data_IF_333199866564
#
_entry.id   IF_333199866564
#
_cell.length_a   1.000
_cell.length_b   1.000
_cell.length_c   1.000
_cell.angle_alpha   90.00
_cell.angle_beta   90.00
_cell.angle_gamma   90.00
#
_symmetry.space_group_name_H-M   'P 1'
#
loop_
_entity.id
_entity.type
_entity.pdbx_description
1 polymer ?
#
# COMPACT_ATOMS: atom_id res chain seq x y z
N UNK A 1 31.09 -2.76 15.04
CA UNK A 1 32.13 -2.86 15.55
C UNK A 1 32.71 -2.60 16.85
N UNK A 2 32.36 -4.07 17.67
CA UNK A 2 32.66 -4.11 19.07
C UNK A 2 33.62 -3.95 19.66
N UNK A 3 33.91 -3.07 20.30
CA UNK A 3 35.19 -2.65 21.07
C UNK A 3 34.91 -4.22 22.18
N UNK A 4 35.98 -5.27 22.16
CA UNK A 4 36.54 -5.87 22.61
C UNK A 4 37.15 -5.17 23.83
N UNK A 5 36.39 -5.04 25.46
CA UNK A 5 37.14 -4.72 26.54
C UNK A 5 37.76 -5.72 26.57
N UNK A 6 39.21 -5.93 26.54
CA UNK A 6 40.33 -6.96 27.10
C UNK A 6 40.32 -7.28 27.99
N UNK A 7 39.80 -8.16 29.05
CA UNK A 7 39.84 -8.29 30.73
C UNK A 7 41.59 -8.41 30.60
N UNK A 8 42.21 -8.25 31.94
CA UNK A 8 43.23 -8.63 32.52
C UNK A 8 42.98 -9.69 33.42
N UNK A 9 44.67 -9.99 33.81
CA UNK A 9 44.30 -10.85 34.50
C UNK A 9 44.34 -10.21 36.07
N UNK A 10 43.51 -10.91 36.83
CA UNK A 10 43.18 -10.44 38.32
C UNK A 10 44.10 -10.90 38.90
N UNK A 11 45.05 -11.94 38.99
CA UNK A 11 46.20 -12.44 39.73
C UNK A 11 47.31 -11.90 39.58
N UNK A 12 47.65 -11.45 38.39
CA UNK A 12 48.83 -10.50 37.98
C UNK A 12 49.06 -8.94 38.41
N UNK A 13 47.59 -8.35 38.80
CA UNK A 13 47.03 -7.24 39.18
C UNK A 13 46.89 -7.68 40.43
N UNK A 14 46.56 -8.55 41.22
CA UNK A 14 46.64 -8.31 42.34
C UNK A 14 47.65 -8.46 43.14
N UNK A 15 48.64 -9.22 42.62
CA UNK A 15 50.33 -9.58 43.13
C UNK A 15 51.19 -8.31 42.77
N UNK A 16 51.26 -8.21 41.81
CA UNK A 16 52.77 -6.69 41.20
C UNK A 16 52.05 -5.58 40.55
N UNK A 17 50.56 -5.50 40.07
CA UNK A 17 49.78 -4.56 39.39
C UNK A 17 50.35 -4.71 37.64
N UNK A 18 50.65 -5.90 37.62
CA UNK A 18 51.08 -5.96 35.94
C UNK A 18 49.35 -6.45 35.14
N UNK A 19 49.23 -5.19 34.33
CA UNK A 19 48.32 -5.66 33.35
C UNK A 19 48.25 -6.40 32.42
N UNK A 20 48.61 -7.86 32.66
CA UNK A 20 48.64 -9.14 31.49
C UNK A 20 47.28 -9.12 30.86
N UNK A 21 47.07 -9.40 29.85
CA UNK A 21 46.01 -9.74 28.92
C UNK A 21 45.23 -11.32 29.32
N UNK A 22 43.57 -11.53 29.81
CA UNK A 22 43.34 -12.44 30.39
C UNK A 22 43.05 -13.48 29.09
N UNK A 23 43.23 -15.07 29.17
CA UNK A 23 42.83 -15.63 28.00
C UNK A 23 41.91 -16.66 28.41
N UNK A 24 41.70 -16.46 29.41
CA UNK A 24 40.68 -17.69 30.74
C UNK A 24 40.00 -17.09 31.79
N UNK A 25 38.24 -17.39 31.73
CA UNK A 25 37.59 -17.09 33.13
C UNK A 25 37.31 -18.06 33.70
N UNK A 26 37.43 -18.66 35.08
CA UNK A 26 36.96 -19.41 35.89
C UNK A 26 35.51 -19.01 36.29
N UNK A 27 34.38 -19.76 36.27
CA UNK A 27 33.42 -19.69 36.62
C UNK A 27 33.19 -19.81 38.16
N UNK A 28 33.79 -20.35 38.73
CA UNK A 28 33.39 -20.74 40.55
C UNK A 28 34.20 -19.87 40.98
N UNK A 29 35.54 -19.64 40.82
CA UNK A 29 36.12 -18.74 41.21
C UNK A 29 36.16 -16.86 40.84
N UNK A 30 34.93 -16.74 39.71
CA UNK A 30 34.94 -15.66 39.59
C UNK A 30 36.14 -14.66 38.96
N UNK A 31 37.48 -15.32 38.17
CA UNK A 31 38.42 -14.07 38.52
C UNK A 31 38.93 -14.35 36.71
N UNK A 32 39.42 -13.83 35.97
CA UNK A 32 40.02 -12.89 34.74
C UNK A 32 41.58 -13.93 35.27
N UNK A 33 42.12 -14.51 33.92
CA UNK A 33 43.50 -15.75 33.89
C UNK A 33 44.30 -15.31 32.49
N UNK A 34 45.06 -15.33 32.97
CA UNK A 34 46.35 -15.59 31.76
C UNK A 34 46.70 -16.25 31.91
N UNK A 35 47.43 -16.32 30.56
CA UNK A 35 47.85 -18.13 30.44
C UNK A 35 48.52 -19.17 31.39
N UNK A 36 49.48 -18.41 31.99
CA UNK A 36 50.26 -18.92 32.94
C UNK A 36 49.47 -19.24 34.22
N UNK A 37 49.08 -18.36 35.09
CA UNK A 37 48.18 -18.08 35.97
C UNK A 37 46.69 -19.30 35.37
N UNK A 38 46.30 -19.18 34.49
CA UNK A 38 45.02 -20.35 33.82
C UNK A 38 45.99 -22.12 34.43
N UNK A 39 47.12 -21.72 33.71
CA UNK A 39 47.72 -23.50 33.51
C UNK A 39 47.69 -23.32 35.27
N UNK A 40 48.61 -22.46 35.81
CA UNK A 40 48.85 -22.74 37.74
C UNK A 40 47.87 -23.25 38.13
N UNK A 41 46.41 -22.62 37.87
CA UNK A 41 45.21 -22.29 38.40
C UNK A 41 44.24 -24.04 37.95
N UNK A 42 44.97 -24.74 37.04
CA UNK A 42 44.22 -26.16 36.81
C UNK A 42 45.29 -26.90 37.73
N UNK A 43 46.39 -27.23 38.04
CA UNK A 43 47.24 -27.73 38.16
C UNK A 43 47.24 -27.73 39.98
N UNK A 44 46.46 -26.88 40.52
CA UNK A 44 46.37 -26.51 42.20
C UNK A 44 45.45 -27.72 42.43
N UNK A 45 45.67 -28.39 43.50
CA UNK A 45 44.82 -29.13 43.97
C UNK A 45 43.16 -28.29 44.34
N UNK A 46 43.22 -27.27 44.80
CA UNK A 46 42.35 -26.72 45.02
C UNK A 46 41.18 -26.07 44.23
N UNK A 47 41.49 -26.14 43.03
CA UNK A 47 40.91 -25.60 41.76
C UNK A 47 40.97 -26.06 40.22
N UNK A 48 41.85 -27.46 40.25
CA UNK A 48 41.84 -28.45 38.99
C UNK A 48 40.62 -28.78 38.49
N UNK A 49 39.36 -29.16 39.69
CA UNK A 49 38.23 -29.23 39.05
C UNK A 49 36.91 -28.13 38.70
N UNK A 50 38.12 -27.32 38.93
CA UNK A 50 37.08 -25.68 38.70
C UNK A 50 36.88 -25.65 36.68
N UNK A 51 35.25 -25.34 36.00
CA UNK A 51 35.05 -25.04 34.78
C UNK A 51 35.98 -23.55 34.58
N UNK A 52 36.85 -23.90 33.08
CA UNK A 52 36.87 -22.59 32.47
C UNK A 52 36.83 -22.64 31.41
N UNK A 53 36.70 -21.43 30.78
CA UNK A 53 36.31 -20.94 29.52
C UNK A 53 37.05 -19.76 28.79
N UNK A 54 37.49 -19.57 27.42
CA UNK A 54 38.00 -18.40 26.76
C UNK A 54 37.26 -17.19 27.61
N UNK A 55 37.75 -15.99 27.46
CA UNK A 55 37.11 -14.91 27.64
C UNK A 55 36.46 -14.06 26.45
N UNK A 56 36.90 -15.18 25.46
CA UNK A 56 35.70 -14.85 24.04
C UNK A 56 34.32 -15.51 24.20
N UNK A 57 34.44 -16.77 25.09
CA UNK A 57 33.12 -17.54 25.16
C UNK A 57 32.21 -17.11 26.21
N UNK A 58 33.00 -16.21 27.22
CA UNK A 58 32.36 -15.40 28.13
C UNK A 58 31.66 -13.91 28.09
N UNK A 59 32.48 -13.83 26.25
CA UNK A 59 31.71 -12.79 26.03
C UNK A 59 30.34 -12.91 25.72
N UNK A 60 30.31 -13.83 25.24
CA UNK A 60 28.99 -14.66 24.32
C UNK A 60 27.79 -15.17 25.38
N UNK A 61 28.21 -15.20 26.72
CA UNK A 61 27.79 -15.82 27.81
C UNK A 61 26.55 -14.46 28.07
N UNK A 62 25.03 -15.37 28.19
CA UNK A 62 23.98 -14.19 28.14
C UNK A 62 24.09 -13.72 30.03
N UNK A 63 24.14 -12.19 29.61
CA UNK A 63 24.34 -11.31 31.17
C UNK A 63 23.71 -11.73 32.16
N UNK A 64 22.07 -12.72 31.84
CA UNK A 64 21.70 -12.89 33.32
C UNK A 64 22.26 -14.33 34.28
N UNK A 65 23.32 -15.09 33.23
CA UNK A 65 23.83 -15.92 34.16
C UNK A 65 25.20 -15.52 34.36
N UNK A 66 25.50 -14.79 33.89
CA UNK A 66 26.66 -13.84 34.59
C UNK A 66 26.13 -13.16 36.51
N UNK A 67 24.89 -12.63 36.36
CA UNK A 67 24.56 -12.44 38.17
C UNK A 67 23.67 -13.63 38.85
N UNK A 68 23.85 -14.61 37.99
CA UNK A 68 23.88 -15.75 39.10
C UNK A 68 25.14 -15.92 40.02
N UNK A 69 24.22 -16.58 41.86
CA UNK A 69 25.21 -16.48 42.84
C UNK A 69 25.00 -17.38 43.18
N UNK A 70 26.16 -18.20 43.51
CA UNK A 70 25.93 -19.64 44.08
C UNK A 70 25.56 -19.68 45.73
N UNK A 71 25.48 -18.38 46.38
CA UNK A 71 25.44 -17.73 47.58
C UNK A 71 23.91 -16.98 47.82
N UNK A 72 23.22 -17.12 48.81
CA UNK A 72 22.22 -16.12 49.26
C UNK A 72 23.20 -14.76 49.69
N UNK A 73 22.07 -13.84 49.06
CA UNK A 73 22.66 -12.25 49.20
C UNK A 73 22.02 -12.02 50.73
N UNK A 74 21.20 -12.36 51.31
CA UNK A 74 20.86 -11.93 52.67
C UNK A 74 22.03 -12.70 53.86
N UNK A 75 22.33 -14.19 53.61
CA UNK A 75 22.54 -14.54 54.50
C UNK A 75 24.24 -15.20 54.56
N UNK A 76 24.48 -14.45 53.20
CA UNK A 76 25.92 -15.02 52.29
C UNK A 76 26.13 -16.56 52.80
N UNK A 77 25.15 -17.73 52.54
CA UNK A 77 25.76 -19.14 52.77
C UNK A 77 25.35 -19.56 51.54
N UNK A 78 26.12 -20.66 51.09
CA UNK A 78 25.58 -21.18 49.99
C UNK A 78 24.08 -21.80 49.61
N UNK A 79 23.74 -22.00 48.58
CA UNK A 79 22.02 -22.69 48.42
C UNK A 79 22.46 -23.63 48.71
N UNK A 80 21.25 -24.45 48.99
CA UNK A 80 21.21 -26.11 49.14
C UNK A 80 20.45 -26.38 49.08
N UNK A 81 18.86 -25.65 48.98
CA UNK A 81 17.36 -26.04 48.90
C UNK A 81 17.00 -25.43 48.06
N UNK A 82 15.78 -25.70 46.94
CA UNK A 82 15.06 -25.32 46.30
C UNK A 82 13.34 -25.21 46.47
N UNK A 83 12.89 -23.80 46.43
CA UNK A 83 11.70 -23.86 46.58
C UNK A 83 10.74 -23.80 45.40
N UNK A 84 10.01 -24.55 45.11
CA UNK A 84 9.16 -25.10 43.69
C UNK A 84 8.00 -24.13 43.77
N UNK A 85 7.55 -23.51 45.22
CA UNK A 85 6.60 -22.93 45.04
C UNK A 85 7.22 -21.25 44.40
N UNK A 86 8.21 -20.90 44.74
CA UNK A 86 8.63 -19.36 44.19
C UNK A 86 9.83 -19.95 43.69
N UNK A 87 10.17 -20.74 42.93
CA UNK A 87 10.74 -20.91 41.89
C UNK A 87 12.20 -20.33 41.87
N UNK A 88 12.82 -20.68 43.63
CA UNK A 88 14.03 -20.21 44.06
C UNK A 88 14.94 -20.71 44.36
N UNK A 89 16.47 -21.08 44.78
CA UNK A 89 17.38 -21.55 45.24
C UNK A 89 17.44 -20.69 46.70
N UNK A 90 17.48 -21.90 47.98
CA UNK A 90 17.22 -21.68 49.24
C UNK A 90 18.73 -21.47 50.27
N UNK A 91 19.07 -20.84 50.81
CA UNK A 91 19.89 -21.44 52.15
C UNK A 91 18.99 -21.95 53.59
N UNK A 92 19.67 -22.69 53.96
CA UNK A 92 18.98 -23.10 55.23
C UNK A 92 18.38 -21.80 56.29
N UNK A 93 18.90 -20.80 55.98
CA UNK A 93 18.50 -19.66 57.09
C UNK A 93 16.98 -19.19 56.59
N UNK A 94 16.96 -19.21 54.88
CA UNK A 94 15.94 -18.28 54.07
C UNK A 94 14.84 -19.54 54.63
N UNK A 95 14.73 -21.17 54.65
CA UNK A 95 13.69 -21.66 54.86
C UNK A 95 13.21 -21.85 55.82
N UNK A 96 14.37 -21.37 57.51
CA UNK A 96 13.46 -20.95 58.82
C UNK A 96 12.83 -20.02 58.56
N UNK A 97 12.60 -18.93 57.89
CA UNK A 97 12.23 -17.55 58.11
C UNK A 97 11.13 -16.99 57.04
N UNK A 98 11.98 -17.59 55.96
CA UNK A 98 11.08 -16.62 54.64
C UNK A 98 10.04 -17.93 53.93
N UNK A 99 10.67 -18.90 54.32
CA UNK A 99 9.89 -19.93 53.22
C UNK A 99 9.15 -21.33 54.35
N UNK A 100 9.64 -20.73 55.73
CA UNK A 100 8.76 -22.02 56.66
C UNK A 100 7.76 -22.57 56.35
N UNK A 101 6.55 -21.69 55.66
CA UNK A 101 5.31 -22.46 55.25
C UNK A 101 5.31 -23.16 53.52
N UNK A 102 6.32 -23.11 52.76
CA UNK A 102 6.40 -23.82 52.02
C UNK A 102 6.71 -24.89 52.33
N UNK A 103 5.70 -26.34 51.34
CA UNK A 103 5.46 -27.50 51.70
C UNK A 103 6.62 -27.90 50.71
N UNK A 104 6.99 -27.36 49.13
CA UNK A 104 7.86 -28.01 48.20
C UNK A 104 9.19 -27.34 48.58
N UNK A 105 9.88 -28.38 49.07
CA UNK A 105 11.37 -28.04 49.66
C UNK A 105 12.26 -29.33 48.82
N UNK A 106 13.15 -28.70 48.01
CA UNK A 106 13.84 -30.03 47.15
C UNK A 106 15.00 -29.39 47.79
N UNK A 107 15.98 -30.98 47.27
CA UNK A 107 17.41 -30.77 47.83
C UNK A 107 17.91 -30.24 46.02
N UNK A 108 19.09 -29.30 46.38
CA UNK A 108 19.08 -28.69 44.76
C UNK A 108 19.99 -29.11 44.10
N UNK A 109 20.85 -29.77 45.27
CA UNK A 109 22.06 -30.99 44.42
C UNK A 109 21.27 -31.69 43.59
N UNK A 110 19.91 -32.64 43.87
CA UNK A 110 18.77 -33.35 43.14
C UNK A 110 18.46 -32.96 42.11
N UNK A 111 18.38 -31.57 42.03
CA UNK A 111 17.44 -30.79 40.78
C UNK A 111 18.63 -30.80 40.13
N UNK A 112 19.66 -30.42 40.25
CA UNK A 112 21.11 -30.09 39.88
C UNK A 112 21.70 -31.37 38.64
N UNK A 113 21.22 -32.03 39.12
CA UNK A 113 21.72 -33.62 38.70
C UNK A 113 20.50 -34.10 37.88
N UNK A 114 19.29 -33.92 38.17
CA UNK A 114 18.42 -34.53 37.38
C UNK A 114 18.32 -32.61 36.03
N UNK A 115 18.75 -32.19 35.83
CA UNK A 115 19.04 -30.65 35.11
C UNK A 115 20.29 -31.02 33.53
N UNK A 116 20.68 -31.99 34.59
CA UNK A 116 21.97 -32.20 33.67
C UNK A 116 21.88 -33.77 32.95
N UNK A 117 20.66 -34.59 33.34
CA UNK A 117 20.62 -35.80 32.70
C UNK A 117 19.04 -35.24 31.83
N UNK A 118 18.35 -34.42 32.18
CA UNK A 118 16.87 -34.17 31.65
C UNK A 118 16.76 -33.98 29.89
N UNK A 119 16.11 -34.49 29.52
CA UNK A 119 15.59 -34.43 28.07
C UNK A 119 15.00 -32.81 28.26
N UNK A 120 14.85 -31.95 29.00
CA UNK A 120 14.23 -30.39 29.20
C UNK A 120 15.06 -29.52 28.18
N UNK A 121 16.14 -29.48 28.02
CA UNK A 121 17.01 -28.56 27.03
C UNK A 121 16.26 -28.86 25.75
N UNK A 122 16.76 -30.29 24.92
CA UNK A 122 15.95 -30.10 23.76
C UNK A 122 14.18 -29.77 23.18
N UNK A 123 13.34 -29.85 24.92
CA UNK A 123 11.83 -29.47 24.54
C UNK A 123 11.96 -27.99 24.53
N UNK A 124 12.81 -27.58 25.41
CA UNK A 124 12.97 -25.55 25.03
C UNK A 124 13.07 -25.59 24.21
N UNK A 125 14.17 -25.90 23.36
CA UNK A 125 14.47 -25.69 22.22
C UNK A 125 13.56 -25.80 20.94
N UNK A 126 13.36 -26.87 21.34
CA UNK A 126 11.84 -27.15 20.52
C UNK A 126 10.60 -25.88 20.26
N UNK A 127 10.25 -26.10 21.38
CA UNK A 127 9.61 -25.06 21.93
C UNK A 127 9.73 -23.51 21.41
N UNK A 128 11.12 -23.14 21.20
CA UNK A 128 11.46 -21.78 20.99
C UNK A 128 11.16 -21.58 19.36
N UNK A 129 11.48 -22.76 18.86
CA UNK A 129 11.82 -22.98 17.17
C UNK A 129 10.66 -23.08 17.22
N UNK A 130 9.65 -23.85 17.62
CA UNK A 130 8.02 -23.70 16.94
C UNK A 130 7.23 -22.38 16.92
N UNK A 131 7.60 -21.22 18.33
CA UNK A 131 6.87 -20.26 18.67
C UNK A 131 7.70 -19.30 17.31
N UNK A 132 9.05 -19.21 17.14
CA UNK A 132 9.63 -18.80 16.21
C UNK A 132 8.98 -19.10 14.62
N UNK A 133 9.34 -20.30 14.53
CA UNK A 133 8.39 -20.70 13.30
C UNK A 133 6.85 -20.09 13.17
N UNK A 134 6.05 -20.00 14.03
CA UNK A 134 4.57 -19.23 14.20
C UNK A 134 4.97 -17.86 13.90
N UNK A 135 5.89 -16.88 14.57
CA UNK A 135 5.58 -15.31 14.55
C UNK A 135 6.63 -15.10 13.04
N UNK A 136 7.08 -16.15 12.05
CA UNK A 136 7.77 -16.37 10.79
C UNK A 136 6.40 -16.25 9.68
N UNK A 137 5.57 -17.26 10.22
CA UNK A 137 4.44 -17.52 9.39
C UNK A 137 3.18 -16.31 10.10
N UNK A 138 3.24 -15.69 11.00
CA UNK A 138 2.05 -13.88 11.10
C UNK A 138 3.36 -13.02 9.97
N UNK A 139 4.23 -13.21 10.35
CA UNK A 139 5.25 -12.32 9.77
C UNK A 139 4.80 -12.09 7.74
N UNK A 140 5.20 -13.53 7.42
CA UNK A 140 4.97 -13.94 5.65
C UNK A 140 3.09 -13.33 5.64
N UNK A 141 2.34 -13.59 6.38
CA UNK A 141 0.93 -13.41 6.32
C UNK A 141 0.60 -12.24 6.07
N UNK A 142 0.92 -11.20 6.78
CA UNK A 142 0.55 -10.35 6.82
C UNK A 142 1.19 -9.32 5.75
N UNK A 143 2.40 -9.47 5.46
CA UNK A 143 3.00 -9.23 4.42
C UNK A 143 2.13 -9.59 2.82
N UNK A 144 2.09 -10.26 2.97
CA UNK A 144 1.24 -11.13 1.60
C UNK A 144 -0.38 -9.99 1.54
N UNK A 145 -0.92 -10.37 2.73
CA UNK A 145 -2.07 -9.48 3.07
C UNK A 145 -1.69 -7.51 2.77
N UNK A 146 -0.67 -7.61 3.26
CA UNK A 146 -0.67 -5.66 2.83
C UNK A 146 -0.44 -5.40 1.22
N UNK A 147 0.34 -6.66 0.62
CA UNK A 147 0.40 -6.68 -0.90
C UNK A 147 -1.01 -6.48 -1.66
N UNK A 148 -1.64 -7.80 -1.34
CA UNK A 148 -3.01 -7.55 -1.70
C UNK A 148 -3.92 -6.69 -1.13
N UNK A 149 -3.91 -5.79 -0.30
CA UNK A 149 -4.60 -4.60 -0.13
C UNK A 149 -4.43 -3.65 -1.06
N UNK A 150 -2.65 -3.83 -1.18
CA UNK A 150 -2.47 -2.31 -2.28
C UNK A 150 -2.36 -2.79 -3.85
N UNK A 151 -2.78 -4.32 -4.14
CA UNK A 151 -3.68 -4.11 -5.28
C UNK A 151 -5.25 -3.99 -5.16
N UNK A 152 -6.06 -4.37 -4.54
CA UNK A 152 -7.00 -4.26 -4.13
C UNK A 152 -7.57 -2.72 -4.41
N UNK A 153 -6.76 -1.84 -3.87
CA UNK A 153 -6.36 -0.35 -3.69
C UNK A 153 -6.29 0.23 -5.23
N UNK A 154 -5.46 -0.35 -5.96
CA UNK A 154 -5.01 0.13 -7.61
C UNK A 154 -6.83 -0.62 -7.92
N UNK A 155 -6.35 -1.52 -7.74
CA UNK A 155 -7.89 -1.75 -8.68
C UNK A 155 -8.85 -0.98 -8.38
N UNK A 156 -9.04 -0.79 -7.34
CA UNK A 156 -10.60 0.20 -7.16
C UNK A 156 -10.15 1.28 -7.98
N UNK A 157 -9.13 2.03 -7.46
CA UNK A 157 -8.72 3.74 -8.20
C UNK A 157 -9.08 3.15 -9.66
N UNK A 158 -8.37 2.40 -10.09
CA UNK A 158 -8.64 2.17 -11.88
C UNK A 158 -10.19 2.08 -12.32
N UNK A 159 -10.97 1.33 -11.22
CA UNK A 159 -12.77 1.13 -11.87
C UNK A 159 -12.92 2.79 -11.53
N UNK A 160 -12.59 3.63 -10.68
CA UNK A 160 -13.50 4.78 -10.60
C UNK A 160 -12.75 5.95 -11.04
N UNK A 161 -11.51 5.86 -11.88
CA UNK A 161 -10.94 6.52 -13.25
C UNK A 161 -11.06 5.88 -14.44
N UNK A 162 -11.60 4.88 -14.66
CA UNK A 162 -12.15 4.36 -15.72
C UNK A 162 -14.00 4.86 -16.48
N UNK A 163 -14.71 4.80 -15.02
CA UNK A 163 -15.83 4.76 -14.90
C UNK A 163 -16.13 6.69 -15.24
N UNK A 164 -15.25 7.24 -14.71
CA UNK A 164 -15.27 8.73 -15.12
C UNK A 164 -15.00 9.03 -16.10
N UNK A 165 -14.47 8.36 -16.72
CA UNK A 165 -13.47 8.61 -18.24
C UNK A 165 -14.54 8.15 -19.23
N UNK A 166 -15.32 7.32 -18.66
CA UNK A 166 -16.57 6.98 -19.76
C UNK A 166 -17.63 7.44 -19.73
N UNK A 167 -17.69 8.53 -18.81
CA UNK A 167 -18.89 9.53 -18.95
C UNK A 167 -18.52 10.72 -19.71
N UNK A 168 -16.69 10.86 -19.31
CA UNK A 168 -16.54 12.25 -20.34
C UNK A 168 -16.49 11.39 -21.69
N UNK A 169 -15.76 10.66 -22.20
CA UNK A 169 -16.15 10.21 -23.34
C UNK A 169 -17.24 9.85 -24.02
N UNK A 170 -18.56 9.62 -23.36
CA UNK A 170 -19.52 9.78 -23.72
C UNK A 170 -20.04 11.39 -23.98
N UNK A 171 -20.32 12.20 -22.72
CA UNK A 171 -20.44 13.79 -23.42
C UNK A 171 -19.47 14.49 -24.40
N UNK A 172 -18.55 14.32 -24.84
CA UNK A 172 -17.63 14.81 -25.64
C UNK A 172 -18.54 13.88 -27.36
N UNK A 173 -19.03 12.90 -26.97
CA UNK A 173 -19.48 12.13 -28.10
C UNK A 173 -21.02 12.74 -28.69
N UNK A 174 -21.57 12.88 -27.34
CA UNK A 174 -23.19 14.18 -27.58
C UNK A 174 -22.96 15.45 -28.15
N UNK A 175 -21.72 16.18 -27.61
CA UNK A 175 -21.09 17.06 -27.88
C UNK A 175 -21.08 17.63 -29.03
N UNK A 176 -20.04 16.41 -29.63
CA UNK A 176 -19.75 16.51 -31.32
C UNK A 176 -20.52 16.28 -32.14
N UNK A 177 -22.00 15.18 -31.80
CA UNK A 177 -22.65 14.29 -32.55
C UNK A 177 -24.17 15.92 -32.86
N UNK A 178 -24.12 16.90 -31.89
CA UNK A 178 -24.81 18.04 -32.07
C UNK A 178 -24.33 19.54 -33.09
N UNK A 179 -22.83 19.05 -32.63
CA UNK A 179 -22.24 20.07 -33.30
C UNK A 179 -22.33 19.85 -35.06
N UNK A 180 -21.76 18.81 -34.96
CA UNK A 180 -21.95 17.87 -36.60
C UNK A 180 -23.30 18.38 -37.69
N UNK A 181 -23.94 17.65 -36.46
CA UNK A 181 -25.67 17.99 -37.37
C UNK A 181 -26.25 19.53 -37.18
N UNK A 182 -25.48 20.44 -36.47
CA UNK A 182 -25.66 21.93 -36.60
C UNK A 182 -24.52 22.36 -37.97
N UNK A 183 -23.61 22.04 -38.37
CA UNK A 183 -22.72 22.37 -38.97
C UNK A 183 -23.36 21.42 -40.45
N UNK A 184 -23.39 20.26 -40.54
CA UNK A 184 -24.68 19.68 -41.17
C UNK A 184 -25.73 20.49 -42.03
N UNK A 185 -26.86 21.11 -41.16
CA UNK A 185 -27.85 21.87 -41.37
C UNK A 185 -27.66 23.03 -41.83
N UNK A 186 -26.68 23.96 -41.29
CA UNK A 186 -25.75 25.52 -41.92
C UNK A 186 -25.27 25.06 -43.52
N UNK A 187 -24.80 24.09 -43.05
CA UNK A 187 -24.13 23.70 -44.66
C UNK A 187 -25.47 23.22 -46.06
N UNK A 188 -26.18 22.58 -45.81
CA UNK A 188 -27.29 22.48 -46.26
C UNK A 188 -27.99 23.96 -46.76
N UNK A 189 -28.13 24.53 -45.77
CA UNK A 189 -28.98 25.87 -46.14
C UNK A 189 -28.14 27.04 -46.88
N UNK A 190 -26.77 27.15 -46.50
CA UNK A 190 -25.95 28.10 -47.41
C UNK A 190 -25.90 27.49 -48.89
N UNK A 191 -25.34 26.31 -49.07
CA UNK A 191 -25.91 25.69 -50.53
C UNK A 191 -27.17 26.00 -50.79
N UNK A 192 -28.64 26.33 -50.23
CA UNK A 192 -29.49 26.34 -51.11
C UNK A 192 -29.39 27.50 -51.27
N UNK A 193 -29.13 28.81 -50.17
CA UNK A 193 -29.02 30.45 -50.39
C UNK A 193 -27.68 30.53 -52.08
N UNK A 194 -27.16 29.99 -51.61
CA UNK A 194 -25.76 30.07 -52.97
C UNK A 194 -26.09 29.06 -54.19
N UNK A 195 -27.07 28.42 -54.42
CA UNK A 195 -28.06 28.48 -55.49
C UNK A 195 -29.18 29.27 -56.00
N UNK A 196 -29.70 29.97 -54.91
CA UNK A 196 -30.38 30.93 -55.13
C UNK A 196 -30.06 32.15 -55.43
N UNK A 197 -29.04 32.45 -55.39
CA UNK A 197 -28.47 33.72 -55.39
C UNK A 197 -27.56 33.82 -56.72
N UNK A 198 -27.00 32.29 -57.04
CA UNK A 198 -26.89 32.12 -58.73
C UNK A 198 -27.86 32.44 -59.36
N UNK A 199 -28.81 31.78 -59.62
CA UNK A 199 -29.86 31.49 -60.33
C UNK A 199 -30.69 33.53 -60.55
N UNK A 200 -30.65 34.40 -59.16
CA UNK A 200 -30.89 35.11 -59.28
C UNK A 200 -29.95 36.55 -59.71
N UNK A 201 -28.81 35.82 -59.83
CA UNK A 201 -27.99 36.79 -60.72
C UNK A 201 -27.50 36.69 -61.92
N UNK A 202 -28.21 35.33 -62.69
CA UNK A 202 -28.35 34.82 -63.77
C UNK A 202 -29.24 35.24 -64.56
N UNK A 203 -30.53 35.54 -63.86
CA UNK A 203 -31.94 36.41 -64.21
C UNK A 203 -31.81 37.90 -64.36
N UNK A 204 -30.70 38.52 -63.24
CA UNK A 204 -30.69 39.98 -63.46
C UNK A 204 -29.59 39.99 -64.80
N UNK A 205 -28.46 39.30 -64.92
CA UNK A 205 -27.95 39.59 -66.12
C UNK A 205 -28.77 39.70 -67.17
N UNK A 206 -29.75 38.44 -67.49
CA UNK A 206 -30.36 38.40 -68.88
C UNK A 206 -31.43 39.69 -68.90
N UNK A 207 -31.82 40.39 -67.60
CA UNK A 207 -32.55 41.36 -67.72
C UNK A 207 -31.67 42.59 -68.53
N UNK A 208 -30.67 42.67 -67.70
CA UNK A 208 -29.88 43.97 -68.15
C UNK A 208 -29.65 43.65 -69.41
N UNK A 209 -29.40 42.44 -70.14
CA UNK A 209 -29.00 42.54 -71.75
C UNK A 209 -29.95 42.70 -72.17
N UNK A 210 -31.47 42.77 -71.78
CA UNK A 210 -32.62 43.27 -72.81
C UNK A 210 -32.58 44.71 -72.36
N UNK A 211 -32.35 45.01 -71.21
CA UNK A 211 -32.52 46.72 -71.03
C UNK A 211 -31.07 47.40 -72.46
N UNK A 212 -30.47 46.68 -72.72
CA UNK A 212 -28.91 47.23 -73.60
C UNK A 212 -29.16 46.72 -74.70
N UNK A 213 -30.60 45.60 -75.40
CA UNK A 213 -31.16 45.45 -76.58
C UNK A 213 -32.04 46.65 -77.20
N UNK A 214 -32.95 46.69 -75.56
CA UNK A 214 -33.70 47.40 -76.26
C UNK A 214 -33.93 49.32 -76.32
N UNK A 215 -32.66 49.35 -75.70
CA UNK A 215 -32.08 50.95 -75.93
C UNK A 215 -31.50 51.03 -77.57
N UNK A 216 -30.99 49.99 -77.88
CA UNK A 216 -30.49 49.81 -79.24
C UNK A 216 -31.76 49.86 -80.19
N UNK A 217 -32.68 49.41 -80.16
CA UNK A 217 -33.63 49.20 -80.60
C UNK A 217 -34.58 50.50 -81.06
N UNK A 218 -34.53 51.13 -79.80
CA UNK A 218 -34.96 52.24 -79.68
C UNK A 218 -34.31 53.54 -80.53
N UNK A 219 -33.33 53.43 -81.03
CA UNK A 219 -32.74 54.36 -81.78
C UNK A 219 -32.47 54.13 -83.33
N UNK A 220 -32.67 53.23 -83.52
CA UNK A 220 -32.98 52.68 -85.38
C UNK A 220 -33.69 51.55 -85.88
N UNK A 221 -34.67 50.84 -84.98
CA UNK A 221 -35.50 50.04 -85.09
C UNK A 221 -37.12 51.08 -85.93
N UNK A 222 -38.00 49.92 -86.72
CA UNK A 222 -38.95 50.48 -87.47
C UNK A 222 -40.22 50.55 -86.59
N UNK A 223 -40.76 51.16 -87.13
CA UNK A 223 -42.53 50.86 -86.27
C UNK A 223 -42.29 50.07 -85.83
N UNK A 224 -42.95 49.01 -86.55
CA UNK A 224 -43.00 47.60 -86.73
C UNK A 224 -42.41 46.66 -85.79
N UNK A 225 -40.75 46.79 -86.17
CA UNK A 225 -40.00 46.19 -85.07
C UNK A 225 -39.94 46.49 -83.40
N UNK A 226 -40.18 48.25 -83.48
CA UNK A 226 -40.65 48.17 -82.04
C UNK A 226 -41.79 47.87 -81.28
N UNK A 227 -43.00 47.83 -82.00
CA UNK A 227 -44.36 47.13 -81.80
C UNK A 227 -44.26 45.54 -81.16
N UNK A 228 -43.49 44.78 -82.02
CA UNK A 228 -42.92 43.55 -81.91
C UNK A 228 -41.97 43.53 -80.76
N UNK A 229 -41.18 44.44 -80.83
CA UNK A 229 -39.67 43.89 -79.53
C UNK A 229 -40.69 44.69 -78.04
N UNK A 230 -41.37 45.65 -78.00
CA UNK A 230 -41.69 46.34 -76.96
C UNK A 230 -42.74 45.06 -76.45
N UNK A 231 -43.58 44.21 -76.97
CA UNK A 231 -44.65 42.77 -76.70
C UNK A 231 -43.19 42.25 -75.81
N UNK A 232 -42.57 41.39 -76.66
CA UNK A 232 -41.55 40.17 -75.87
C UNK A 232 -40.97 40.94 -74.82
N UNK A 233 -40.36 42.10 -74.97
CA UNK A 233 -39.60 42.63 -73.74
C UNK A 233 -41.58 42.20 -71.89
N UNK A 234 -42.49 43.26 -72.76
CA UNK A 234 -43.76 43.50 -71.99
C UNK A 234 -43.59 41.96 -71.18
N UNK A 235 -43.55 40.67 -71.76
CA UNK A 235 -43.64 39.28 -71.47
C UNK A 235 -42.98 39.06 -70.89
N UNK A 236 -41.54 38.92 -71.22
CA UNK A 236 -40.27 38.80 -70.46
C UNK A 236 -40.14 39.19 -68.79
N UNK A 237 -40.83 40.51 -69.26
CA UNK A 237 -40.86 41.21 -67.86
C UNK A 237 -42.00 41.25 -66.86
N UNK A 238 -42.85 40.76 -67.52
CA UNK A 238 -44.21 39.77 -66.74
C UNK A 238 -43.91 38.48 -65.77
N UNK A 239 -43.22 37.78 -66.65
CA UNK A 239 -42.65 36.50 -66.26
C UNK A 239 -41.58 36.64 -65.43
N UNK A 240 -40.51 37.66 -65.33
CA UNK A 240 -39.44 38.09 -63.94
C UNK A 240 -40.06 38.36 -62.90
N UNK A 241 -41.02 39.32 -62.77
CA UNK A 241 -41.72 39.65 -62.01
C UNK A 241 -42.60 38.59 -61.15
N UNK A 242 -43.51 37.66 -61.86
CA UNK A 242 -44.02 36.68 -61.46
C UNK A 242 -43.30 35.82 -60.77
N UNK A 243 -42.26 35.74 -61.26
CA UNK A 243 -41.20 34.29 -60.84
C UNK A 243 -40.52 35.24 -59.40
N UNK A 244 -40.26 36.35 -58.97
CA UNK A 244 -40.05 36.97 -57.68
C UNK A 244 -41.16 36.92 -56.78
N UNK A 245 -42.52 37.33 -57.23
CA UNK A 245 -43.62 36.94 -56.81
C UNK A 245 -43.61 35.69 -56.09
N UNK A 246 -43.57 34.52 -57.00
CA UNK A 246 -43.80 33.40 -56.69
C UNK A 246 -42.36 32.80 -55.41
N UNK A 247 -41.03 32.87 -55.88
CA UNK A 247 -39.86 33.50 -54.71
C UNK A 247 -40.33 33.93 -53.28
N UNK A 248 -40.92 35.58 -53.30
CA UNK A 248 -41.62 35.99 -52.70
C UNK A 248 -42.53 35.08 -51.54
N UNK A 249 -43.67 35.08 -52.13
CA UNK A 249 -44.86 33.83 -51.77
C UNK A 249 -43.83 32.43 -51.02
N UNK A 250 -43.04 32.09 -51.74
CA UNK A 250 -42.70 30.58 -51.22
C UNK A 250 -41.69 30.91 -50.11
N UNK A 251 -41.79 32.24 -49.34
CA UNK A 251 -40.66 32.08 -47.82
C UNK A 251 -39.40 32.01 -48.51
N UNK A 252 -38.83 31.87 -50.02
CA UNK A 252 -37.34 32.09 -50.11
C UNK A 252 -36.22 32.81 -49.38
N UNK A 253 -36.98 34.20 -48.91
CA UNK A 253 -36.47 35.37 -48.37
C UNK A 253 -36.65 35.29 -47.27
N UNK A 254 -37.49 34.55 -46.14
CA UNK A 254 -37.35 34.68 -45.08
C UNK A 254 -36.37 34.51 -44.43
N UNK A 255 -35.98 34.88 -42.77
CA UNK A 255 -35.35 34.87 -42.50
C UNK A 255 -34.73 33.63 -41.42
N UNK A 256 -34.19 32.97 -41.52
CA UNK A 256 -33.78 31.78 -40.73
C UNK A 256 -32.63 31.85 -39.70
N UNK A 257 -33.84 31.60 -38.32
CA UNK A 257 -33.51 31.68 -36.81
C UNK A 257 -32.99 30.11 -36.63
N UNK A 258 -31.83 30.22 -36.11
CA UNK A 258 -31.07 29.43 -35.33
C UNK A 258 -31.29 28.90 -34.06
N UNK A 259 -32.22 28.13 -33.75
CA UNK A 259 -32.34 27.83 -32.25
C UNK A 259 -31.83 26.57 -31.87
N UNK A 260 -30.63 26.44 -30.85
CA UNK A 260 -30.33 25.35 -30.29
C UNK A 260 -30.98 24.72 -28.86
N UNK A 261 -31.76 23.88 -28.63
CA UNK A 261 -31.96 23.35 -27.13
C UNK A 261 -31.48 22.28 -26.68
N UNK A 262 -30.74 22.69 -25.64
CA UNK A 262 -30.04 21.47 -25.32
C UNK A 262 -30.96 20.87 -24.20
N UNK A 263 -30.80 19.27 -24.25
CA UNK A 263 -31.55 18.08 -23.49
C UNK A 263 -31.98 18.86 -22.23
N UNK A 264 -33.22 18.47 -21.31
CA UNK A 264 -32.83 18.45 -19.82
C UNK A 264 -32.66 17.25 -19.11
N UNK A 265 -32.42 16.27 -19.87
CA UNK A 265 -31.88 15.44 -19.21
C UNK A 265 -30.18 15.37 -18.43
N UNK A 266 -29.47 16.10 -19.67
CA UNK A 266 -28.19 16.42 -18.83
C UNK A 266 -28.19 17.65 -17.80
N UNK A 267 -28.95 18.52 -18.00
CA UNK A 267 -29.82 19.41 -16.64
C UNK A 267 -29.45 18.69 -15.50
N UNK A 268 -30.36 17.57 -15.37
CA UNK A 268 -30.56 16.17 -14.92
C UNK A 268 -29.45 15.75 -13.59
N UNK A 269 -28.52 15.08 -14.93
CA UNK A 269 -26.98 14.70 -14.09
C UNK A 269 -26.30 15.62 -13.37
N UNK A 270 -26.40 16.46 -13.26
CA UNK A 270 -25.89 17.79 -12.65
C UNK A 270 -26.52 18.20 -11.20
N UNK A 271 -27.62 17.85 -11.06
CA UNK A 271 -28.29 17.39 -9.65
C UNK A 271 -28.70 16.49 -9.02
N UNK A 272 -28.64 15.77 -10.14
CA UNK A 272 -28.86 14.23 -9.16
C UNK A 272 -27.90 12.93 -9.22
N UNK A 273 -26.89 13.11 -9.73
CA UNK A 273 -25.17 12.55 -9.24
C UNK A 273 -24.50 13.26 -8.22
N UNK A 274 -24.65 12.80 -7.16
CA UNK A 274 -24.31 12.92 -5.74
C UNK A 274 -22.44 12.48 -5.60
N UNK A 275 -22.91 11.66 -5.85
CA UNK A 275 -21.82 11.05 -5.28
C UNK A 275 -21.10 9.28 -6.67
N UNK A 276 -20.18 9.33 -6.20
CA UNK A 276 -19.25 7.77 -7.49
C UNK A 276 -19.57 6.49 -7.12
N UNK A 277 -19.88 6.40 -5.85
CA UNK A 277 -20.69 5.54 -5.09
C UNK A 277 -19.94 5.27 -3.61
N UNK A 278 -20.16 4.01 -3.24
CA UNK A 278 -19.10 3.32 -1.53
C UNK A 278 -18.12 2.72 -1.57
N UNK A 279 -17.29 2.97 -0.93
CA UNK A 279 -16.72 2.05 -0.44
C UNK A 279 -16.38 1.76 0.86
N UNK A 280 -16.52 0.22 0.87
CA UNK A 280 -16.78 -0.61 1.57
C UNK A 280 -15.54 -1.68 1.95
N UNK A 281 -14.56 -2.00 3.30
CA UNK A 281 -13.43 -2.53 3.67
C UNK A 281 -14.01 -3.88 4.43
N UNK A 282 -14.08 -5.09 3.89
CA UNK A 282 -14.86 -5.77 4.97
C UNK A 282 -13.15 -7.00 5.18
N UNK A 283 -13.19 -7.07 6.72
CA UNK A 283 -12.18 -7.78 7.31
C UNK A 283 -12.02 -9.69 7.59
N UNK A 284 -11.98 -10.04 6.96
CA UNK A 284 -11.80 -11.82 7.55
C UNK A 284 -11.12 -12.48 8.60
N UNK A 285 -11.35 -12.85 9.61
CA UNK A 285 -10.26 -13.28 10.51
C UNK A 285 -9.31 -14.08 10.45
N UNK A 286 -8.32 -13.86 11.28
CA UNK A 286 -6.76 -14.97 11.01
C UNK A 286 -6.64 -15.84 11.40
N UNK A 287 -7.04 -17.33 11.30
CA UNK A 287 -6.96 -18.45 12.06
C UNK A 287 -5.23 -18.96 12.09
N UNK A 288 -4.71 -19.17 13.02
CA UNK A 288 -3.33 -19.77 13.55
C UNK A 288 -3.83 -20.81 14.50
N UNK A 289 -3.24 -21.97 13.77
CA UNK A 289 -3.27 -23.23 14.99
C UNK A 289 -1.79 -23.35 15.24
N UNK A 290 -2.28 -23.48 16.69
CA UNK A 290 -0.73 -23.43 17.55
C UNK A 290 -0.25 -25.10 17.67
N UNK A 291 0.83 -25.09 17.34
CA UNK A 291 1.54 -26.58 18.40
C UNK A 291 0.99 -26.95 19.62
N UNK A 292 0.07 -28.10 19.46
CA UNK A 292 -0.63 -28.29 20.75
C UNK A 292 0.15 -27.61 22.17
N UNK A 293 0.28 -26.89 22.64
CA UNK A 293 1.11 -26.49 24.39
C UNK A 293 1.10 -27.95 24.77
N UNK A 294 2.18 -28.59 25.15
CA UNK A 294 1.95 -29.42 26.71
C UNK A 294 1.64 -28.69 27.77
N UNK A 295 0.47 -28.51 28.65
CA UNK A 295 0.61 -28.20 29.69
C UNK A 295 1.29 -28.34 30.91
N UNK A 296 2.27 -27.81 31.19
CA UNK A 296 3.55 -28.31 31.49
C UNK A 296 3.50 -27.60 33.27
N UNK A 297 2.79 -28.32 34.32
CA UNK A 297 3.22 -28.27 35.94
C UNK A 297 4.76 -27.70 35.85
N UNK A 298 4.44 -26.88 36.58
CA UNK A 298 5.62 -26.25 37.49
C UNK A 298 6.54 -26.72 38.07
N UNK A 299 6.11 -28.33 38.93
CA UNK A 299 7.39 -29.11 38.78
C UNK A 299 7.72 -30.26 37.65
N UNK A 300 8.97 -29.91 38.28
CA UNK A 300 10.04 -31.06 37.58
C UNK A 300 9.13 -32.55 37.78
N UNK A 301 9.00 -33.63 36.90
CA UNK A 301 8.75 -34.52 36.88
C UNK A 301 9.59 -35.16 38.10
N UNK A 302 9.32 -35.91 39.18
CA UNK A 302 9.30 -36.63 40.55
C UNK A 302 9.27 -38.06 39.51
N UNK A 303 10.38 -38.56 39.32
CA UNK A 303 10.00 -40.08 39.16
C UNK A 303 10.20 -41.08 40.49
N UNK A 304 9.34 -41.26 41.08
CA UNK A 304 9.14 -41.85 42.16
C UNK A 304 10.02 -43.48 41.86
N UNK A 305 10.70 -43.89 41.80
CA UNK A 305 10.99 -45.10 42.34
C UNK A 305 10.93 -45.72 43.64
N UNK A 306 9.97 -46.60 43.92
CA UNK A 306 10.12 -47.50 45.23
C UNK A 306 11.33 -48.09 45.39
#
# INVERSE_FOLDING_TARGET
>A
MASSDKKICTLCYDDDGTSTEAVTWCIECKVFLCTDCGKHHKKSRTSNDHKTMSTKDYHELPKFMLEISGHCRDHKKKFELYCSSHACPCCVQCVTHKHQKCQEMQQLLDILKQVKSSASVPLFEKDLKDVKEHFDEIIKYLNSRMDSSNIHKQKATEKIRSMRKSIDDYLDKIEKDLLDDLESKRSKLKLKMNTLLQQLTQRSNEISQLQNEFSKMAQCATELQMYVGLREIEKTTSQAVKYIEDLKSGGQFDENNLKVTVSSELQSILNDVKSFGDININTTPFTLQLKAGRKRSSTVPVSNYS
#
